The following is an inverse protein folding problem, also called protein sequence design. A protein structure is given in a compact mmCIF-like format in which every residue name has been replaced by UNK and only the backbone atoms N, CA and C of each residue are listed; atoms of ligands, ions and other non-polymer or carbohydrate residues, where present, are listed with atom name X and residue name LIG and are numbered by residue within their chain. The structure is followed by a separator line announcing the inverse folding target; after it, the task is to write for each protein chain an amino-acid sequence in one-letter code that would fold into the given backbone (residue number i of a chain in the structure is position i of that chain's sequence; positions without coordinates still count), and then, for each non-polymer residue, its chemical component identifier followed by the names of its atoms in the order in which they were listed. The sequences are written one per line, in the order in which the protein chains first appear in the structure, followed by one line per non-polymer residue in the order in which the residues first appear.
data_IF_546541329803
#
_entry.id   IF_546541329803
#
_cell.length_a   1.000
_cell.length_b   1.000
_cell.length_c   1.000
_cell.angle_alpha   90.00
_cell.angle_beta   90.00
_cell.angle_gamma   90.00
#
_symmetry.space_group_name_H-M   'P 1'
#
loop_
_entity.id
_entity.type
_entity.pdbx_description
1 polymer ?
#
# COMPACT_ATOMS: atom_id res chain seq x y z
N UNK A 1 3.35 5.59 -17.76
CA UNK A 1 4.58 5.42 -17.49
C UNK A 1 5.33 5.26 -16.27
N UNK A 2 5.74 6.40 -15.98
CA UNK A 2 6.22 7.41 -15.07
C UNK A 2 5.95 7.08 -13.42
N UNK A 3 4.51 7.26 -13.29
CA UNK A 3 4.08 7.60 -12.12
C UNK A 3 3.66 6.18 -11.41
N UNK A 4 3.44 4.69 -12.09
CA UNK A 4 3.00 3.88 -11.59
C UNK A 4 4.79 3.17 -11.51
N UNK A 5 5.76 3.63 -12.13
CA UNK A 5 6.96 3.00 -11.58
C UNK A 5 7.74 3.99 -10.37
N UNK A 6 7.06 5.42 -9.77
CA UNK A 6 7.51 6.00 -8.91
C UNK A 6 5.87 4.73 -7.41
N UNK A 7 4.89 4.65 -8.03
CA UNK A 7 4.20 4.23 -7.17
C UNK A 7 4.80 2.81 -6.82
N UNK A 8 5.00 1.76 -8.18
CA UNK A 8 5.92 0.55 -7.44
C UNK A 8 7.10 0.98 -7.08
N UNK A 9 7.90 1.54 -7.18
CA UNK A 9 9.10 1.92 -6.37
C UNK A 9 8.86 2.46 -4.54
N UNK A 10 7.84 3.28 -4.37
CA UNK A 10 7.04 3.44 -3.48
C UNK A 10 6.27 2.31 -2.50
N UNK A 11 5.64 1.28 -3.42
CA UNK A 11 4.90 0.18 -3.00
C UNK A 11 6.05 -0.68 -2.43
N UNK A 12 6.90 -1.14 -3.58
CA UNK A 12 8.17 -1.86 -3.32
C UNK A 12 9.50 -1.35 -2.32
N UNK A 13 9.42 0.06 -1.44
CA UNK A 13 10.42 0.36 -0.62
C UNK A 13 9.41 -0.06 0.69
N UNK A 14 8.17 0.25 1.06
CA UNK A 14 7.33 -0.23 2.12
C UNK A 14 7.36 -1.58 2.07
N UNK A 15 7.29 -2.42 0.81
CA UNK A 15 7.09 -3.85 1.36
C UNK A 15 8.71 -4.54 1.54
N UNK A 16 9.43 -3.44 1.53
CA UNK A 16 11.41 -3.61 1.71
C UNK A 16 11.44 -3.45 3.01
N UNK A 17 10.91 -2.30 3.47
CA UNK A 17 10.94 -1.61 4.66
C UNK A 17 10.45 -2.63 5.70
N UNK A 18 9.17 -2.90 5.69
CA UNK A 18 8.32 -4.14 6.00
C UNK A 18 9.07 -5.25 6.44
N UNK A 19 9.45 -6.11 5.22
CA UNK A 19 10.73 -7.35 5.22
C UNK A 19 11.92 -6.76 6.02
N UNK A 20 12.63 -5.72 5.99
CA UNK A 20 13.65 -5.67 7.00
C UNK A 20 13.82 -5.43 8.48
N UNK A 21 12.36 -5.37 8.67
CA UNK A 21 12.51 -5.25 10.63
C UNK A 21 12.24 -6.48 10.78
N UNK A 22 12.15 -7.86 10.08
CA UNK A 22 12.40 -9.31 10.62
C UNK A 22 13.70 -9.66 10.40
N UNK A 23 14.76 -9.33 9.57
CA UNK A 23 15.58 -10.19 9.45
C UNK A 23 17.19 -9.56 9.07
N UNK A 24 17.76 -9.12 10.20
CA UNK A 24 19.41 -8.67 9.93
C UNK A 24 20.23 -9.53 9.14
N UNK A 25 20.31 -9.44 8.11
CA UNK A 25 22.15 -9.70 7.09
C UNK A 25 21.65 -9.36 5.59
N UNK A 26 22.61 -8.79 5.02
CA UNK A 26 23.03 -9.11 3.38
C UNK A 26 22.23 -8.50 2.75
N UNK A 27 22.34 -7.91 1.69
CA UNK A 27 21.65 -7.64 0.30
C UNK A 27 22.29 -8.31 -0.75
N UNK A 28 21.55 -9.45 -1.46
CA UNK A 28 21.51 -10.35 -2.65
C UNK A 28 20.59 -10.05 -3.16
N UNK A 29 20.47 -9.48 -4.45
CA UNK A 29 19.17 -10.11 -5.40
C UNK A 29 18.75 -11.35 -5.79
N UNK A 30 19.26 -12.54 -5.07
CA UNK A 30 19.18 -13.47 -5.29
C UNK A 30 17.99 -13.98 -4.23
N UNK A 31 18.21 -13.02 -2.95
CA UNK A 31 17.06 -13.44 -2.01
C UNK A 31 15.62 -12.53 -1.99
N UNK A 32 15.97 -11.78 -3.42
CA UNK A 32 13.80 -11.42 -3.59
C UNK A 32 13.16 -12.36 -4.15
N UNK A 33 14.00 -13.24 -4.55
CA UNK A 33 12.79 -14.84 -4.98
C UNK A 33 13.10 -15.95 -3.67
N UNK A 34 13.78 -15.36 -3.19
CA UNK A 34 13.83 -16.38 -1.61
C UNK A 34 12.51 -16.50 -1.29
N UNK A 35 11.85 -17.38 -1.36
CA UNK A 35 10.37 -17.75 -0.44
C UNK A 35 10.50 -16.61 1.10
N UNK A 36 9.51 -15.86 0.64
CA UNK A 36 9.61 -14.95 1.35
C UNK A 36 8.85 -15.88 3.25
N UNK A 37 7.94 -16.74 2.88
CA UNK A 37 7.30 -17.88 3.71
C UNK A 37 7.50 -19.19 3.41
N UNK A 38 9.16 -19.56 3.88
CA UNK A 38 9.43 -20.64 3.95
C UNK A 38 8.68 -21.90 4.24
N UNK A 39 8.10 -21.73 5.58
CA UNK A 39 6.88 -23.10 6.12
C UNK A 39 5.48 -22.51 5.61
N UNK A 40 5.12 -21.71 4.77
CA UNK A 40 3.62 -21.36 4.01
C UNK A 40 3.34 -20.17 5.62
N UNK A 41 2.42 -19.67 4.74
CA UNK A 41 1.40 -18.57 6.01
C UNK A 41 0.52 -18.99 6.27
N UNK A 42 0.07 -19.14 7.69
CA UNK A 42 -0.64 -19.19 8.34
C UNK A 42 -2.37 -18.40 8.05
N UNK A 43 -3.49 -18.62 9.00
CA UNK A 43 -4.46 -17.93 8.63
C UNK A 43 -4.46 -16.53 9.81
N UNK A 44 -3.94 -16.26 10.27
CA UNK A 44 -3.35 -15.63 11.65
C UNK A 44 -2.61 -14.60 10.86
N UNK A 45 -1.05 -14.87 10.05
CA UNK A 45 -0.71 -14.62 9.74
C UNK A 45 -0.91 -13.60 8.40
N UNK A 46 -1.88 -14.23 7.70
CA UNK A 46 -2.42 -14.03 6.88
C UNK A 46 -3.19 -12.57 6.60
N UNK A 47 -4.25 -12.89 7.76
CA UNK A 47 -5.28 -12.06 8.72
C UNK A 47 -4.49 -10.63 8.64
N UNK A 48 -3.38 -11.12 9.66
CA UNK A 48 -2.54 -9.40 9.93
C UNK A 48 -1.62 -9.11 8.95
N UNK A 49 -1.39 -9.66 7.48
CA UNK A 49 -1.19 -8.75 6.58
C UNK A 49 -2.29 -8.42 6.66
N UNK A 50 -3.28 -8.81 6.34
CA UNK A 50 -4.77 -8.14 5.39
C UNK A 50 -4.78 -7.13 5.87
N UNK A 51 -4.78 -6.69 7.01
CA UNK A 51 -5.12 -5.44 8.38
C UNK A 51 -4.36 -4.68 8.30
N UNK A 52 -2.87 -4.69 8.17
CA UNK A 52 -2.09 -4.15 7.59
C UNK A 52 -2.15 -3.02 6.19
N UNK A 53 -2.26 -4.27 5.40
CA UNK A 53 -3.11 -3.49 3.98
C UNK A 53 -4.13 -2.72 3.91
N UNK A 54 -5.23 -3.21 5.15
CA UNK A 54 -6.48 -2.72 4.85
C UNK A 54 -6.47 -1.05 5.51
N UNK A 55 -5.25 -1.03 6.73
CA UNK A 55 -5.07 0.06 7.35
C UNK A 55 -4.08 1.28 7.13
N UNK A 56 -3.06 0.36 6.05
CA UNK A 56 -2.56 1.64 5.23
C UNK A 56 -3.47 2.52 4.16
N UNK A 57 -4.11 1.87 3.46
CA UNK A 57 -5.32 1.69 2.42
C UNK A 57 -6.25 3.49 3.13
N UNK A 58 -6.41 2.81 3.79
CA UNK A 58 -7.56 3.86 4.93
C UNK A 58 -6.63 5.12 5.27
N UNK A 59 -5.13 5.26 5.80
CA UNK A 59 -4.26 5.69 6.66
C UNK A 59 -4.21 6.33 5.01
N UNK A 60 -3.75 6.36 4.12
CA UNK A 60 -3.58 6.59 2.56
C UNK A 60 -4.58 7.55 2.39
N UNK A 61 -6.16 7.11 2.33
CA UNK A 61 -7.03 8.03 1.68
C UNK A 61 -7.12 8.96 2.88
N UNK A 62 -6.99 8.54 4.08
CA UNK A 62 -7.67 10.19 5.31
C UNK A 62 -5.96 10.66 4.80
N UNK A 63 -4.80 10.68 4.46
CA UNK A 63 -3.96 11.68 4.19
C UNK A 63 -3.75 12.22 2.46
N UNK A 64 -4.41 11.41 1.75
CA UNK A 64 -4.52 12.10 0.79
C UNK A 64 -6.27 12.80 0.44
N UNK A 65 -6.41 12.74 1.26
CA UNK A 65 -7.71 13.73 1.07
C UNK A 65 -7.83 14.23 2.45
N UNK A 66 -7.20 14.57 3.05
CA UNK A 66 -7.06 15.49 4.29
C UNK A 66 -7.94 14.97 5.16
N UNK A 67 -8.59 13.95 5.42
CA UNK A 67 -9.69 13.81 6.27
C UNK A 67 -9.70 13.03 7.09
N UNK A 68 -9.63 13.01 8.61
CA UNK A 68 -9.33 12.15 9.38
C UNK A 68 -10.43 11.03 9.39
N UNK A 69 -11.60 11.66 9.46
CA UNK A 69 -13.15 10.93 9.60
C UNK A 69 -13.35 9.70 8.04
N UNK A 70 -12.25 9.77 7.13
CA UNK A 70 -12.54 8.93 6.51
C UNK A 70 -12.27 7.61 6.83
N UNK A 71 -13.35 6.57 6.33
CA UNK A 71 -13.48 4.99 6.82
C UNK A 71 -13.67 4.45 5.30
N UNK A 72 -12.58 3.29 4.99
CA UNK A 72 -12.84 2.09 4.53
C UNK A 72 -14.09 1.36 4.97
N UNK A 73 -14.74 1.18 3.53
CA UNK A 73 -15.52 -0.35 3.79
C UNK A 73 -15.50 -1.28 4.77
N UNK A 74 -16.25 -1.52 5.73
CA UNK A 74 -16.03 -2.81 6.80
C UNK A 74 -15.63 -3.96 5.78
N UNK A 75 -15.95 -4.12 4.29
CA UNK A 75 -16.09 -5.10 3.56
C UNK A 75 -14.75 -5.40 2.61
N UNK A 76 -14.06 -4.33 3.02
CA UNK A 76 -12.73 -4.17 2.33
C UNK A 76 -11.51 -4.97 3.23
N UNK A 77 -10.87 -5.99 2.21
CA UNK A 77 -10.04 -6.93 2.91
C UNK A 77 -10.28 -7.69 3.95
N UNK A 78 -11.38 -8.02 4.21
CA UNK A 78 -11.90 -8.71 5.40
C UNK A 78 -11.23 -10.01 5.56
N UNK A 79 -11.90 -11.15 6.38
CA UNK A 79 -11.88 -12.79 5.91
C UNK A 79 -12.21 -13.30 5.11
N UNK A 80 -13.15 -12.99 4.62
CA UNK A 80 -12.86 -13.61 3.21
C UNK A 80 -11.82 -13.38 1.96
N UNK A 81 -10.91 -12.95 2.27
CA UNK A 81 -10.02 -12.18 1.16
C UNK A 81 -8.86 -13.61 1.80
N UNK A 82 -8.96 -13.95 3.20
CA UNK A 82 -7.88 -14.82 4.06
C UNK A 82 -7.08 -16.26 2.96
N UNK A 83 -8.66 -17.24 2.94
CA UNK A 83 -8.62 -18.15 1.86
C UNK A 83 -7.93 -17.94 0.65
N UNK A 84 -8.32 -17.49 0.24
CA UNK A 84 -8.11 -16.90 -1.36
C UNK A 84 -6.29 -16.34 -1.48
N UNK A 85 -5.82 -15.46 -0.75
CA UNK A 85 -4.84 -15.11 -0.01
C UNK A 85 -3.81 -16.06 -0.20
N UNK A 86 -4.20 -16.90 0.64
CA UNK A 86 -3.18 -18.31 1.15
C UNK A 86 -2.88 -19.07 -0.27
N UNK A 87 -3.97 -19.44 -0.44
CA UNK A 87 -4.02 -19.88 -2.11
C UNK A 87 -2.95 -19.52 -3.12
N UNK A 88 -3.43 -18.52 -3.37
CA UNK A 88 -1.83 -17.46 -3.87
C UNK A 88 -0.83 -17.94 -3.34
N UNK A 89 -0.56 -17.60 -2.17
CA UNK A 89 0.64 -17.64 -2.01
C UNK A 89 1.09 -19.18 -1.85
N UNK A 90 0.61 -19.76 -1.29
CA UNK A 90 1.18 -21.29 -1.63
C UNK A 90 1.44 -21.64 -2.99
N UNK A 91 1.01 -20.97 -4.11
CA UNK A 91 1.38 -21.08 -5.34
C UNK A 91 2.16 -20.80 -6.22
N UNK A 92 2.56 -19.17 -5.37
CA UNK A 92 3.78 -18.52 -5.92
C UNK A 92 5.27 -19.30 -5.17
N UNK A 93 5.51 -19.87 -3.74
CA UNK A 93 5.66 -20.60 -2.67
C UNK A 93 6.32 -21.52 -3.26
N UNK A 94 5.54 -21.97 -3.86
CA UNK A 94 5.62 -23.50 -4.85
C UNK A 94 6.89 -23.77 -6.01
N UNK A 95 6.61 -22.22 -6.25
CA UNK A 95 7.54 -21.61 -7.93
C UNK A 95 7.08 -22.83 -8.99
N UNK A 96 5.93 -23.44 -8.85
CA UNK A 96 5.52 -24.59 -9.80
C UNK A 96 4.16 -23.47 -11.32
N UNK A 97 4.51 -23.41 -12.34
CA UNK A 97 3.91 -22.73 -13.47
C UNK A 97 2.37 -22.93 -13.24
N UNK A 98 1.90 -24.30 -13.19
CA UNK A 98 0.48 -25.17 -13.13
C UNK A 98 0.51 -24.19 -12.09
N UNK A 99 0.25 -24.47 -10.59
CA UNK A 99 0.10 -23.88 -9.52
C UNK A 99 -0.37 -22.46 -9.78
N UNK A 100 0.47 -21.61 -10.66
CA UNK A 100 0.26 -20.16 -10.77
C UNK A 100 -1.02 -19.80 -11.83
N UNK A 101 -0.84 -20.56 -12.58
CA UNK A 101 -2.09 -20.57 -13.33
C UNK A 101 -3.43 -20.87 -12.72
N UNK A 102 -3.33 -22.19 -12.02
CA UNK A 102 -4.84 -22.39 -11.15
C UNK A 102 -4.75 -21.45 -9.79
N UNK A 103 -4.25 -20.89 -9.92
CA UNK A 103 -4.78 -19.32 -8.44
C UNK A 103 -4.88 -18.05 -9.68
N UNK A 104 -5.08 -17.89 -10.83
CA UNK A 104 -5.50 -16.86 -11.66
C UNK A 104 -6.49 -16.26 -11.38
N UNK A 105 -7.86 -17.62 -10.80
CA UNK A 105 -9.51 -17.26 -10.56
C UNK A 105 -9.41 -16.90 -9.10
N UNK A 106 -8.98 -17.31 -7.88
CA UNK A 106 -8.83 -16.74 -6.92
C UNK A 106 -8.31 -14.94 -7.11
N UNK A 107 -6.91 -14.92 -7.64
CA UNK A 107 -6.79 -13.37 -7.76
C UNK A 107 -7.30 -12.63 -8.46
N UNK A 108 -8.50 -13.11 -9.86
CA UNK A 108 -9.17 -12.31 -10.21
C UNK A 108 -10.52 -12.08 -9.33
N UNK A 109 -10.86 -12.91 -8.51
CA UNK A 109 -11.49 -12.55 -7.37
C UNK A 109 -11.26 -11.52 -6.41
N UNK A 110 -9.83 -11.57 -5.51
CA UNK A 110 -9.27 -10.66 -4.96
C UNK A 110 -9.16 -9.22 -5.23
N UNK A 111 -8.78 -9.31 -6.90
CA UNK A 111 -8.82 -7.81 -7.53
C UNK A 111 -10.04 -7.44 -7.71
N UNK A 112 -11.13 -8.17 -7.96
CA UNK A 112 -12.45 -7.79 -7.94
C UNK A 112 -13.67 -7.17 -6.90
N UNK A 113 -13.06 -8.57 -5.90
CA UNK A 113 -13.28 -8.08 -4.42
C UNK A 113 -12.79 -6.15 -3.80
N UNK A 114 -11.73 -6.55 -4.14
CA UNK A 114 -10.59 -5.11 -4.37
C UNK A 114 -11.19 -4.03 -4.77
N UNK A 115 -11.36 -3.97 -5.47
CA UNK A 115 -11.90 -3.07 -6.46
C UNK A 115 -13.39 -2.58 -5.93
N UNK A 116 -14.13 -3.29 -5.41
CA UNK A 116 -15.77 -3.39 -5.22
C UNK A 116 -15.66 -3.01 -3.78
N UNK A 117 -14.68 -3.41 -2.76
CA UNK A 117 -15.17 -3.30 -1.18
C UNK A 117 -14.13 -2.53 -0.66
N UNK A 118 -13.16 -1.73 -1.48
CA UNK A 118 -11.72 -0.58 -1.07
C UNK A 118 -12.04 0.42 -2.07
N UNK A 119 -13.28 0.46 -3.24
CA UNK A 119 -13.21 1.66 -3.91
C UNK A 119 -11.77 1.94 -4.51
N UNK A 120 -10.53 1.46 -4.61
CA UNK A 120 -9.50 1.59 -4.91
C UNK A 120 -9.70 2.08 -6.80
N UNK A 121 -10.52 1.65 -7.54
CA UNK A 121 -10.98 1.90 -9.25
C UNK A 121 -10.58 3.52 -8.76
N UNK A 122 -11.65 4.41 -8.26
CA UNK A 122 -12.25 5.77 -7.97
C UNK A 122 -10.99 6.50 -8.17
N UNK A 123 -9.97 5.75 -6.90
CA UNK A 123 -9.20 6.30 -6.36
C UNK A 123 -7.60 6.48 -7.12
N UNK A 124 -7.63 5.18 -8.17
CA UNK A 124 -6.72 5.31 -9.19
C UNK A 124 -7.00 6.14 -10.07
N UNK A 125 -8.24 6.20 -10.40
CA UNK A 125 -8.79 7.33 -11.31
C UNK A 125 -8.77 8.58 -11.30
N UNK A 126 -8.98 8.91 -9.80
CA UNK A 126 -8.87 10.25 -9.59
C UNK A 126 -7.30 11.15 -9.28
N UNK A 127 -6.01 9.71 -9.13
CA UNK A 127 -4.68 9.93 -9.14
C UNK A 127 -4.28 9.81 -10.13
N UNK A 128 -4.69 9.13 -11.61
CA UNK A 128 -4.20 9.50 -12.96
C UNK A 128 -4.74 10.30 -13.43
N UNK A 129 -5.97 10.66 -13.22
CA UNK A 129 -6.65 12.26 -13.75
C UNK A 129 -5.75 13.87 -12.93
N UNK A 130 -5.02 13.42 -11.83
CA UNK A 130 -4.34 14.89 -11.84
C UNK A 130 -3.02 14.75 -12.64
N UNK A 131 -2.55 13.45 -12.68
CA UNK A 131 -1.18 13.57 -13.81
C UNK A 131 -1.54 13.89 -14.82
N UNK A 132 -2.29 13.42 -15.81
CA UNK A 132 -2.88 13.82 -17.30
C UNK A 132 -2.85 15.07 -17.54
N UNK A 133 -3.69 15.84 -16.42
CA UNK A 133 -4.14 17.33 -16.87
C UNK A 133 -2.63 18.44 -16.46
N UNK A 134 -1.43 17.48 -16.50
CA UNK A 134 -0.09 18.11 -15.86
C UNK A 134 0.46 18.51 -14.82
N UNK A 135 0.23 18.12 -13.41
CA UNK A 135 0.32 18.13 -12.44
C UNK A 135 1.55 17.01 -12.15
N UNK A 136 1.71 16.37 -12.64
CA UNK A 136 2.98 15.36 -12.79
C UNK A 136 4.28 15.37 -13.08
N UNK A 137 4.10 16.48 -14.18
CA UNK A 137 5.25 16.69 -15.07
C UNK A 137 7.01 16.59 -13.63
N UNK A 138 7.61 16.27 -14.05
CA UNK A 138 9.03 16.12 -13.41
C UNK A 138 9.26 17.58 -12.66
N UNK A 139 9.48 18.45 -13.44
CA UNK A 139 9.85 19.92 -12.79
C UNK A 139 8.55 20.32 -12.12
N UNK A 140 7.30 20.35 -12.08
CA UNK A 140 6.30 20.65 -11.52
C UNK A 140 6.02 19.55 -10.00
N UNK A 141 6.65 18.33 -9.99
CA UNK A 141 7.01 17.40 -8.60
C UNK A 141 8.03 17.64 -8.02
N UNK A 142 9.03 18.39 -8.74
CA UNK A 142 10.44 18.85 -7.90
C UNK A 142 10.38 20.25 -7.38
N UNK A 143 9.51 21.15 -8.08
CA UNK A 143 9.37 22.41 -7.61
C UNK A 143 8.36 22.37 -6.20
N UNK A 144 7.30 21.34 -6.14
CA UNK A 144 6.07 20.92 -5.25
C UNK A 144 6.91 20.42 -3.66
N UNK A 145 8.20 19.40 -4.16
CA UNK A 145 8.65 18.75 -3.15
C UNK A 145 9.95 19.67 -2.34
N UNK A 146 10.10 20.71 -3.28
CA UNK A 146 11.41 21.79 -2.57
C UNK A 146 10.35 22.88 -1.91
N UNK A 147 9.46 23.40 -2.44
CA UNK A 147 8.22 24.16 -1.62
C UNK A 147 7.62 23.51 -0.35
N UNK A 148 7.51 22.21 0.10
CA UNK A 148 7.24 21.61 0.65
C UNK A 148 7.99 20.88 1.33
N UNK A 149 9.74 20.74 1.16
CA UNK A 149 10.45 20.61 1.81
C UNK A 149 10.42 19.23 3.15
N UNK A 150 10.20 20.73 4.26
CA UNK A 150 10.06 20.59 5.36
C UNK A 150 8.79 19.61 5.84
N UNK A 151 8.21 19.33 5.06
CA UNK A 151 5.96 18.92 5.54
C UNK A 151 6.91 17.73 5.36
N UNK A 152 7.90 17.50 3.79
CA UNK A 152 8.13 15.99 3.39
C UNK A 152 9.22 15.40 4.72
N UNK A 153 10.19 16.33 4.85
CA UNK A 153 10.67 16.01 5.91
C UNK A 153 10.32 15.03 7.11
N UNK A 154 9.24 16.29 7.93
CA UNK A 154 8.25 15.94 8.80
C UNK A 154 7.56 14.57 8.80
N UNK A 155 7.61 13.96 7.59
CA UNK A 155 6.35 12.67 7.12
C UNK A 155 7.17 11.88 6.86
N UNK A 156 8.37 11.82 6.46
CA UNK A 156 9.52 10.88 6.63
C UNK A 156 10.06 10.16 7.94
N UNK A 157 10.24 11.10 9.02
CA UNK A 157 10.56 11.15 10.16
C UNK A 157 9.65 10.33 10.78
N UNK A 158 8.11 10.71 10.73
CA UNK A 158 7.02 10.22 11.29
C UNK A 158 6.74 8.97 10.49
N UNK A 159 6.89 8.37 9.40
CA UNK A 159 7.28 7.10 9.12
C UNK A 159 8.29 6.20 9.79
N UNK A 160 9.26 6.37 9.55
CA UNK A 160 10.38 6.29 10.70
C UNK A 160 10.73 5.63 11.62
N UNK A 161 9.89 7.13 12.91
CA UNK A 161 9.66 6.30 14.11
C UNK A 161 8.65 5.72 14.32
N UNK A 162 7.53 5.23 12.99
CA UNK A 162 6.67 4.33 13.07
C UNK A 162 7.14 2.66 13.17
N UNK A 163 8.35 2.52 12.24
CA UNK A 163 9.20 1.67 11.53
C UNK A 163 10.31 1.62 12.98
N UNK A 164 10.84 2.45 13.75
CA UNK A 164 11.50 2.28 15.10
C UNK A 164 10.86 1.80 16.25
N UNK A 165 9.66 2.02 16.72
CA UNK A 165 8.68 1.76 17.29
C UNK A 165 8.17 0.18 17.06
N UNK A 166 8.30 -0.20 16.08
CA UNK A 166 7.93 -1.35 15.65
C UNK A 166 8.84 -2.51 16.53
N UNK A 167 9.19 -2.32 17.82
CA UNK A 167 9.31 -3.80 18.50
C UNK A 167 8.16 -4.82 18.25
N UNK A 168 8.98 -5.90 17.82
CA UNK A 168 8.18 -7.60 17.11
C UNK A 168 6.92 -7.42 17.73
N UNK A 169 6.03 -6.82 17.00
CA UNK A 169 4.23 -6.62 17.34
C UNK A 169 3.98 -7.92 16.83
N UNK A 170 3.21 -8.78 18.13
CA UNK A 170 2.90 -10.20 17.80
C UNK A 170 1.79 -10.02 16.80
N UNK A 171 1.70 -11.01 16.04
CA UNK A 171 0.38 -11.37 14.68
C UNK A 171 -0.94 -11.39 15.16
N UNK A 172 -0.85 -11.31 17.18
CA UNK A 172 -2.48 -11.45 17.63
C UNK A 172 -3.08 -9.84 18.02
N UNK A 173 -1.77 -8.55 17.85
CA UNK A 173 -2.17 -7.32 18.10
C UNK A 173 -2.51 -6.27 17.26
N UNK A 174 -3.67 -6.88 16.73
CA UNK A 174 -4.27 -6.62 15.51
C UNK A 174 -4.60 -4.52 15.51
N UNK A 175 -5.06 -4.29 16.71
CA UNK A 175 -5.34 -2.83 16.81
C UNK A 175 -4.27 -2.03 16.74
N UNK A 176 -3.36 -2.49 17.30
CA UNK A 176 -1.68 -2.13 17.61
C UNK A 176 -1.33 -1.60 15.83
N UNK A 177 -0.96 -2.94 15.23
CA UNK A 177 -0.81 -2.87 13.95
C UNK A 177 -1.68 -2.17 12.97
N UNK A 178 -3.07 -2.33 12.99
CA UNK A 178 -3.61 -1.29 12.58
C UNK A 178 -3.74 0.16 12.66
N UNK A 179 -3.66 0.87 13.94
CA UNK A 179 -2.93 2.16 14.02
C UNK A 179 -1.95 2.47 13.19
N UNK A 180 -0.55 1.77 13.49
CA UNK A 180 0.20 2.26 13.12
C UNK A 180 0.65 1.67 11.56
N UNK A 181 0.28 0.86 10.80
CA UNK A 181 0.10 1.02 9.59
C UNK A 181 -0.96 2.23 9.02
N UNK A 182 -2.26 2.67 9.41
CA UNK A 182 -2.86 4.11 9.13
C UNK A 182 -1.94 4.84 9.46
N UNK A 183 -1.46 5.53 10.88
CA UNK A 183 -0.65 6.17 10.45
C UNK A 183 0.68 6.64 9.49
N UNK A 184 1.17 6.06 8.92
CA UNK A 184 2.03 5.20 8.02
C UNK A 184 1.87 6.13 6.47
N UNK A 185 -0.08 5.59 6.41
CA UNK A 185 -0.87 5.56 5.26
C UNK A 185 -1.01 6.83 5.33
N UNK A 186 -1.22 7.46 6.16
CA UNK A 186 -1.61 8.96 6.49
C UNK A 186 -0.67 10.17 5.62
N UNK A 187 0.58 9.41 6.13
CA UNK A 187 1.78 10.45 5.92
C UNK A 187 2.31 9.92 4.15
N UNK A 188 1.96 9.18 3.96
CA UNK A 188 2.26 8.86 2.48
C UNK A 188 1.21 9.67 2.37
N UNK A 189 -0.28 9.88 1.94
CA UNK A 189 -1.19 10.44 1.58
C UNK A 189 -0.99 11.73 1.73
N UNK A 190 -0.09 12.37 2.64
CA UNK A 190 -0.15 13.84 2.85
C UNK A 190 1.37 14.26 1.80
N UNK A 191 2.18 13.24 1.72
CA UNK A 191 3.23 13.46 0.62
C UNK A 191 2.96 13.46 -0.67
N UNK A 192 1.95 12.44 -1.01
CA UNK A 192 1.67 12.42 -2.49
C UNK A 192 0.92 13.49 -2.66
N UNK A 193 -0.26 14.12 -1.65
CA UNK A 193 -1.04 14.96 -1.86
C UNK A 193 -0.07 16.37 -2.47
N UNK A 194 0.96 16.70 -1.46
CA UNK A 194 1.93 17.88 -1.96
C UNK A 194 2.52 17.38 -3.18
N UNK A 195 3.36 16.67 -3.32
CA UNK A 195 3.71 16.38 -4.70
C UNK A 195 3.23 16.74 -5.75
N UNK A 196 1.66 15.99 -6.15
CA UNK A 196 1.05 15.90 -6.54
C UNK A 196 -0.32 17.35 -6.75
N UNK A 197 0.17 18.17 -5.80
CA UNK A 197 -0.75 19.09 -5.65
C UNK A 197 -2.21 18.51 -5.84
N UNK A 198 -2.74 17.33 -5.27
CA UNK A 198 -4.27 16.79 -5.22
C UNK A 198 -5.01 17.37 -4.55
N UNK A 199 -6.54 17.38 -5.06
CA UNK A 199 -7.58 18.18 -4.71
C UNK A 199 -8.37 17.72 -5.20
N UNK A 200 -8.85 17.24 -4.06
CA UNK A 200 -10.44 15.92 -4.29
C UNK A 200 -11.35 16.62 -5.44
N UNK A 201 -11.70 17.65 -4.80
CA UNK A 201 -13.10 18.75 -5.40
C UNK A 201 -12.63 18.75 -6.99
N UNK A 202 -11.62 19.02 -7.13
CA UNK A 202 -10.96 19.56 -8.73
C UNK A 202 -10.62 17.95 -9.16
N UNK A 203 -10.49 17.15 -8.73
CA UNK A 203 -10.19 15.85 -9.26
C UNK A 203 -11.03 15.40 -9.63
N UNK A 204 -12.50 14.98 -8.77
CA UNK A 204 -14.18 14.46 -9.22
C UNK A 204 -14.81 15.46 -9.99
N UNK A 205 -14.26 16.55 -9.93
CA UNK A 205 -15.01 17.62 -11.52
C UNK A 205 -14.67 17.41 -12.72
N UNK A 206 -13.74 16.55 -12.29
CA UNK A 206 -13.10 16.12 -13.70
C UNK A 206 -13.83 14.60 -14.74
N UNK A 207 -14.76 14.70 -15.36
CA UNK A 207 -15.29 14.23 -15.95
C UNK A 207 -14.79 14.01 -17.36
N UNK A 208 -14.07 12.64 -17.57
CA UNK A 208 -13.47 12.42 -18.97
C UNK A 208 -14.77 12.39 -19.55
N UNK A 209 -14.56 12.92 -20.56
CA UNK A 209 -15.46 12.73 -22.06
C UNK A 209 -14.87 12.38 -22.51
#
# INVERSE_FOLDING_TARGET
MKLANLLALLISSILYATVKTEHSEKPQVQALMADWSPNGINSTEMTFYLAQIRSFIQGFQQGLYNNNSFKLSSACLQSSFVNPAIQVEDAFSAGNTFKILAVMSPMIQIAYNLQKSCNLNELIWMLLSVCEKGSCNSSTVVSNATKNLFSFTGSFNNIAESFTDSKKTSFTNLALISQQYNDIGVEFGKMLKLLTSFNRDKAVARKFY
#
